data_IF_291720837282
#
_entry.id   IF_291720837282
#
_cell.length_a   1.000
_cell.length_b   1.000
_cell.length_c   1.000
_cell.angle_alpha   90.00
_cell.angle_beta   90.00
_cell.angle_gamma   90.00
#
_symmetry.space_group_name_H-M   'P 1'
#
loop_
_entity.id
_entity.type
_entity.pdbx_description
1 polymer ?
#
# COMPACT_ATOMS: atom_id res chain seq x y z
N UNK A 1 -18.09 8.83 -18.69
CA UNK A 1 -17.71 8.53 -17.35
C UNK A 1 -16.60 9.20 -16.86
N UNK A 2 -16.45 9.90 -15.87
CA UNK A 2 -15.44 10.56 -15.08
C UNK A 2 -13.78 10.17 -15.81
N UNK A 3 -13.05 10.27 -16.68
CA UNK A 3 -11.74 10.64 -16.77
C UNK A 3 -11.02 11.32 -15.13
N UNK A 4 -11.23 10.80 -13.78
CA UNK A 4 -10.58 10.82 -13.01
C UNK A 4 -9.45 10.40 -12.60
N UNK A 5 -8.18 11.37 -12.03
CA UNK A 5 -6.80 10.74 -11.93
C UNK A 5 -6.80 9.31 -10.88
N UNK A 6 -8.02 9.43 -9.89
CA UNK A 6 -8.46 8.28 -8.80
C UNK A 6 -8.82 6.86 -10.07
N UNK A 7 -9.64 7.03 -10.90
CA UNK A 7 -9.63 5.98 -11.89
C UNK A 7 -8.80 5.38 -12.32
N UNK A 8 -7.87 6.58 -13.35
CA UNK A 8 -6.61 5.78 -13.54
C UNK A 8 -5.44 5.02 -12.81
N UNK A 9 -5.91 5.61 -11.89
CA UNK A 9 -4.95 5.16 -10.86
C UNK A 9 -5.02 3.90 -10.11
N UNK A 10 -6.15 3.99 -10.01
CA UNK A 10 -7.33 2.00 -9.96
C UNK A 10 -7.41 1.51 -10.86
N UNK A 11 -7.30 1.71 -11.98
CA UNK A 11 -7.31 0.96 -13.32
C UNK A 11 -5.85 0.41 -13.28
N UNK A 12 -4.33 1.50 -13.42
CA UNK A 12 -3.60 0.74 -13.25
C UNK A 12 -2.82 -0.18 -12.78
N UNK A 13 -3.60 -0.16 -11.17
CA UNK A 13 -3.80 -1.36 -10.10
C UNK A 13 -3.99 -2.53 -10.52
N UNK A 14 -5.16 -2.42 -10.95
CA UNK A 14 -6.32 -3.60 -11.63
C UNK A 14 -5.41 -3.97 -12.89
N UNK A 15 -5.37 -3.39 -13.82
CA UNK A 15 -4.79 -4.12 -15.12
C UNK A 15 -3.01 -4.69 -14.48
N UNK A 16 -2.41 -4.21 -14.04
CA UNK A 16 -1.43 -4.87 -13.47
C UNK A 16 -1.29 -6.15 -12.66
N UNK A 17 -2.71 -6.23 -11.88
CA UNK A 17 -3.14 -7.43 -11.20
C UNK A 17 -3.59 -8.83 -11.77
N UNK A 18 -4.60 -8.27 -12.98
CA UNK A 18 -4.89 -8.54 -13.96
C UNK A 18 -4.06 -9.61 -14.85
N UNK A 19 -3.54 -9.14 -15.49
CA UNK A 19 -1.35 -9.34 -16.01
C UNK A 19 -1.33 -10.82 -14.85
N UNK A 20 -1.32 -11.14 -13.68
CA UNK A 20 -0.30 -11.71 -13.17
C UNK A 20 -1.26 -13.42 -13.15
N UNK A 21 -0.24 -14.67 -13.48
CA UNK A 21 -1.17 -15.79 -13.75
C UNK A 21 -2.19 -15.94 -12.48
N UNK A 22 -3.27 -17.08 -12.83
CA UNK A 22 -3.96 -17.59 -11.97
C UNK A 22 -4.07 -17.53 -11.14
N UNK A 23 -2.72 -18.59 -10.65
CA UNK A 23 -2.33 -19.00 -9.56
C UNK A 23 -2.11 -17.70 -7.98
N UNK A 24 -1.61 -16.98 -8.44
CA UNK A 24 -1.49 -15.56 -8.01
C UNK A 24 -2.82 -15.07 -7.65
N UNK A 25 -3.75 -15.42 -7.68
CA UNK A 25 -5.52 -14.55 -7.51
C UNK A 25 -6.22 -15.87 -6.74
N UNK A 26 -6.97 -15.26 -6.05
CA UNK A 26 -7.93 -16.32 -4.89
C UNK A 26 -8.49 -16.92 -5.96
N UNK A 27 -9.09 -18.07 -5.72
CA UNK A 27 -10.11 -19.30 -5.76
C UNK A 27 -11.69 -18.27 -6.06
N UNK A 28 -12.81 -18.86 -6.96
CA UNK A 28 -13.84 -18.34 -6.75
C UNK A 28 -14.90 -18.10 -6.03
N UNK A 29 -14.31 -18.82 -4.56
CA UNK A 29 -15.12 -18.89 -3.58
C UNK A 29 -14.09 -17.94 -2.49
N UNK A 30 -12.98 -17.67 -2.57
CA UNK A 30 -12.12 -16.88 -2.00
C UNK A 30 -12.11 -15.05 -2.41
N UNK A 31 -11.98 -13.97 -1.56
CA UNK A 31 -12.02 -12.89 -1.51
C UNK A 31 -10.96 -12.20 -1.19
N UNK A 32 -10.08 -10.89 -1.35
CA UNK A 32 -9.08 -10.46 -0.67
C UNK A 32 -9.16 -8.94 -1.23
N UNK A 33 -8.38 -8.20 -0.63
CA UNK A 33 -8.15 -6.88 -0.59
C UNK A 33 -6.95 -6.79 -1.75
N UNK A 34 -6.87 -5.67 -2.88
CA UNK A 34 -5.99 -5.21 -3.37
C UNK A 34 -5.49 -4.00 -2.89
N UNK A 35 -4.39 -3.54 -2.87
CA UNK A 35 -3.57 -2.41 -2.97
C UNK A 35 -2.21 -2.56 -3.77
N UNK A 36 -2.03 -1.04 -3.98
CA UNK A 36 -0.68 -0.76 -4.69
C UNK A 36 -0.58 0.29 -4.67
N UNK A 37 1.14 1.06 -4.94
CA UNK A 37 1.33 2.45 -4.67
C UNK A 37 1.77 2.71 -6.86
N UNK A 38 0.87 3.62 -6.95
CA UNK A 38 0.84 4.03 -8.49
C UNK A 38 2.06 5.07 -8.46
N UNK A 39 3.29 5.18 -8.95
CA UNK A 39 3.81 6.64 -9.72
C UNK A 39 2.99 7.31 -10.39
N UNK A 40 3.01 8.43 -10.92
CA UNK A 40 2.59 9.18 -11.51
C UNK A 40 4.28 10.42 -11.78
N UNK A 41 4.16 10.44 -13.23
CA UNK A 41 4.91 11.25 -13.71
C UNK A 41 4.35 12.49 -14.41
N UNK A 42 4.58 13.43 -14.56
CA UNK A 42 4.49 14.24 -15.50
C UNK A 42 5.63 14.66 -16.40
N UNK A 43 5.34 14.97 -17.89
CA UNK A 43 6.14 15.45 -18.76
C UNK A 43 6.37 17.28 -18.08
N UNK A 44 7.70 17.82 -18.24
CA UNK A 44 7.43 19.57 -18.50
C UNK A 44 7.23 19.23 -20.14
N UNK A 45 6.28 20.35 -20.63
CA UNK A 45 6.26 21.08 -21.38
C UNK A 45 7.55 21.88 -21.93
N UNK A 46 8.22 21.33 -22.27
CA UNK A 46 9.81 22.14 -22.64
C UNK A 46 9.19 23.21 -23.85
N UNK A 47 9.30 24.11 -23.94
CA UNK A 47 9.04 25.32 -24.84
C UNK A 47 10.26 24.68 -26.32
N UNK A 48 9.49 24.65 -27.28
CA UNK A 48 10.30 24.19 -28.58
C UNK A 48 11.81 25.13 -28.44
N UNK A 49 12.71 24.48 -28.42
CA UNK A 49 14.07 24.45 -29.05
C UNK A 49 14.36 23.19 -29.25
N UNK A 50 15.25 22.96 -30.55
CA UNK A 50 15.32 21.42 -30.80
C UNK A 50 16.54 20.79 -30.37
N UNK A 51 16.62 20.00 -29.51
CA UNK A 51 17.77 19.58 -29.52
C UNK A 51 17.26 17.68 -29.43
N UNK A 52 18.62 17.19 -30.67
CA UNK A 52 18.58 15.92 -31.06
C UNK A 52 18.30 15.08 -29.07
N UNK A 53 17.33 14.18 -29.62
CA UNK A 53 17.11 13.72 -27.89
C UNK A 53 18.04 11.76 -28.50
N UNK A 54 18.64 11.77 -27.78
CA UNK A 54 19.17 10.35 -27.47
C UNK A 54 18.08 9.64 -26.78
N UNK A 55 17.08 8.92 -27.76
CA UNK A 55 16.33 7.92 -27.20
C UNK A 55 16.84 7.09 -26.01
N UNK A 56 15.84 7.32 -24.65
CA UNK A 56 16.20 6.30 -23.70
C UNK A 56 15.67 4.93 -24.07
N UNK A 57 15.94 4.17 -24.36
CA UNK A 57 15.00 2.71 -24.64
C UNK A 57 14.24 2.52 -23.98
N UNK A 58 12.99 2.86 -24.05
CA UNK A 58 11.84 2.69 -23.61
C UNK A 58 10.76 1.43 -23.56
N UNK A 59 10.83 0.56 -22.27
CA UNK A 59 10.33 -0.70 -22.31
C UNK A 59 8.87 -1.00 -22.45
N UNK A 60 8.37 -1.90 -23.23
CA UNK A 60 7.81 -1.47 -24.22
C UNK A 60 5.91 -1.73 -23.72
N UNK A 61 5.67 -1.78 -22.34
CA UNK A 61 4.39 -1.90 -21.73
C UNK A 61 3.74 -1.20 -21.13
N UNK A 62 3.94 0.65 -21.65
CA UNK A 62 3.27 1.37 -21.12
C UNK A 62 2.19 1.60 -21.79
N UNK A 63 0.93 1.57 -21.09
CA UNK A 63 -0.32 2.30 -21.51
C UNK A 63 -0.37 3.42 -21.21
N UNK A 64 -0.71 4.02 -22.24
CA UNK A 64 -0.77 6.02 -22.75
C UNK A 64 -1.96 6.17 -22.16
N UNK A 65 -2.69 6.77 -21.00
CA UNK A 65 -3.76 7.70 -20.74
C UNK A 65 -3.70 8.79 -21.56
N UNK A 66 -5.22 8.72 -22.03
CA UNK A 66 -5.48 9.94 -22.80
C UNK A 66 -5.29 11.53 -22.30
N UNK A 67 -4.28 11.74 -21.94
CA UNK A 67 -3.48 12.92 -21.55
C UNK A 67 -1.90 12.91 -21.86
N UNK A 68 -1.44 13.46 -22.91
CA UNK A 68 0.11 12.87 -23.21
C UNK A 68 0.91 13.29 -22.19
N UNK A 69 0.90 14.36 -22.07
CA UNK A 69 1.84 14.44 -20.45
C UNK A 69 2.07 14.15 -19.90
N UNK A 70 0.98 13.01 -18.98
CA UNK A 70 0.69 12.32 -17.79
C UNK A 70 1.03 10.58 -17.91
N UNK A 71 2.52 9.99 -17.27
CA UNK A 71 1.81 8.49 -17.26
C UNK A 71 2.10 7.95 -15.88
N UNK A 72 1.17 7.19 -15.80
CA UNK A 72 1.26 6.56 -14.69
C UNK A 72 1.85 4.70 -14.46
N UNK A 73 2.30 4.37 -13.53
CA UNK A 73 3.14 3.36 -13.37
C UNK A 73 2.91 2.53 -11.82
N UNK A 74 2.10 1.44 -12.10
CA UNK A 74 2.12 0.10 -10.64
C UNK A 74 3.13 -0.03 -10.16
N UNK A 75 4.19 0.42 -9.21
CA UNK A 75 5.37 0.14 -8.55
C UNK A 75 5.46 -1.07 -7.15
N UNK A 76 4.33 -1.06 -6.94
CA UNK A 76 3.97 -1.99 -5.77
C UNK A 76 2.60 -2.33 -6.23
N UNK A 77 2.68 -3.91 -5.36
CA UNK A 77 1.13 -4.16 -5.32
C UNK A 77 1.24 -5.10 -4.49
N UNK A 78 0.26 -5.23 -3.89
CA UNK A 78 0.19 -6.66 -2.51
C UNK A 78 -1.71 -6.59 -2.35
N UNK A 79 -1.17 -8.25 -2.51
CA UNK A 79 -2.70 -9.05 -1.28
C UNK A 79 -3.18 -9.13 0.15
N UNK A 80 -4.13 -8.83 0.64
CA UNK A 80 -4.17 -9.79 1.72
C UNK A 80 -4.66 -8.77 3.21
N UNK A 81 -5.40 -9.87 3.78
CA UNK A 81 -6.54 -9.31 4.98
C UNK A 81 -6.20 -9.92 6.44
N UNK A 82 -4.91 -10.35 6.68
CA UNK A 82 -4.64 -10.99 7.82
C UNK A 82 -3.72 -10.68 8.36
N UNK A 83 -3.60 -10.56 10.03
CA UNK A 83 -2.54 -10.14 10.75
C UNK A 83 -1.89 -12.06 11.25
N UNK A 84 -0.51 -11.64 11.82
CA UNK A 84 0.03 -12.54 12.91
C UNK A 84 -0.16 -12.86 14.12
N UNK A 85 -0.91 -13.33 14.47
CA UNK A 85 -0.89 -13.75 16.30
C UNK A 85 0.27 -13.18 16.86
N UNK A 86 -0.19 -12.69 18.29
CA UNK A 86 1.25 -12.19 19.22
C UNK A 86 2.10 -13.48 19.24
N UNK A 87 1.64 -15.06 19.63
CA UNK A 87 2.17 -15.93 19.64
C UNK A 87 3.23 -16.50 18.89
N UNK A 88 3.06 -15.70 17.23
CA UNK A 88 3.55 -16.51 16.27
C UNK A 88 4.93 -15.01 15.73
N UNK A 89 5.13 -14.21 16.81
CA UNK A 89 6.19 -13.49 16.20
C UNK A 89 7.58 -13.82 16.34
N UNK A 90 8.28 -13.07 15.67
CA UNK A 90 9.36 -13.57 16.20
C UNK A 90 10.65 -12.03 16.34
N UNK A 91 11.11 -11.77 17.40
CA UNK A 91 12.01 -11.00 17.43
C UNK A 91 13.10 -10.43 16.85
N UNK A 92 13.45 -11.82 15.72
CA UNK A 92 14.45 -11.59 14.79
C UNK A 92 13.67 -11.00 13.36
N UNK A 93 12.58 -10.82 13.26
CA UNK A 93 12.29 -9.56 12.67
C UNK A 93 11.97 -10.36 11.31
N UNK A 94 12.14 -12.18 10.73
CA UNK A 94 11.97 -12.81 9.70
C UNK A 94 10.71 -13.29 9.45
N UNK A 95 9.78 -12.87 10.11
CA UNK A 95 8.01 -13.11 9.55
C UNK A 95 7.39 -11.50 9.70
N UNK A 96 6.85 -11.65 8.21
CA UNK A 96 5.87 -10.51 8.46
C UNK A 96 4.43 -10.61 9.44
N UNK A 97 4.38 -9.58 10.20
CA UNK A 97 3.12 -9.35 11.01
C UNK A 97 2.49 -9.17 11.02
N UNK A 98 1.98 -8.10 9.94
CA UNK A 98 0.81 -7.67 9.43
C UNK A 98 1.26 -7.90 7.80
N UNK A 99 -0.15 -8.76 7.23
CA UNK A 99 -0.55 -9.38 5.81
C UNK A 99 -1.73 -8.41 5.11
N UNK A 100 -2.05 -7.50 5.76
CA UNK A 100 -2.64 -6.62 5.19
C UNK A 100 -2.16 -5.91 3.60
N UNK A 101 -2.99 -5.80 2.74
CA UNK A 101 -2.63 -5.56 1.29
C UNK A 101 -2.23 -4.22 1.39
N UNK A 102 -2.33 -3.11 1.91
CA UNK A 102 -1.80 -1.54 2.13
C UNK A 102 -0.52 -2.12 2.34
N UNK A 103 -0.22 -2.54 3.83
CA UNK A 103 1.06 -2.85 4.23
C UNK A 103 1.81 -4.06 3.50
N UNK A 104 1.36 -4.26 2.95
CA UNK A 104 2.61 -5.65 2.08
C UNK A 104 2.83 -4.34 0.97
N UNK A 105 2.14 -4.01 0.23
CA UNK A 105 2.23 -2.59 -0.57
C UNK A 105 2.92 -1.35 -0.19
N UNK A 106 3.04 -1.22 0.86
CA UNK A 106 3.93 -0.19 1.27
C UNK A 106 5.63 -1.14 1.53
N UNK A 107 5.47 -2.17 1.92
CA UNK A 107 6.94 -3.00 1.72
C UNK A 107 7.47 -2.97 0.47
N UNK A 108 7.02 -3.41 0.24
CA UNK A 108 6.62 -3.84 -1.27
C UNK A 108 7.87 -2.79 -2.14
N UNK A 109 7.23 -1.50 -2.08
CA UNK A 109 7.49 0.09 -2.46
C UNK A 109 9.03 0.33 -1.36
N UNK A 110 9.27 -0.38 -0.06
CA UNK A 110 10.39 0.31 -0.17
C UNK A 110 11.38 -0.63 -0.69
N UNK A 111 10.98 -1.87 -0.74
CA UNK A 111 11.75 -2.35 -1.79
C UNK A 111 12.18 -1.53 -3.50
N UNK A 112 11.07 -1.70 -3.77
CA UNK A 112 11.51 -0.25 -5.09
C UNK A 112 12.14 0.61 -4.97
N UNK A 113 12.05 1.71 -3.42
CA UNK A 113 12.66 2.61 -3.59
C UNK A 113 14.84 2.51 -3.47
N UNK A 114 14.48 1.04 -2.60
CA UNK A 114 16.15 0.61 -2.25
C UNK A 114 16.46 0.26 -3.64
N UNK A 115 15.60 -0.20 -4.77
CA UNK A 115 16.03 -0.79 -6.46
C UNK A 115 16.40 0.88 -6.74
N UNK A 116 16.04 1.69 -6.89
CA UNK A 116 15.54 3.09 -7.74
C UNK A 116 16.94 4.05 -6.85
N UNK A 117 17.32 3.46 -5.84
CA UNK A 117 18.67 4.15 -5.01
C UNK A 117 20.04 3.55 -5.31
N UNK A 118 19.90 2.18 -5.86
CA UNK A 118 21.02 1.59 -6.19
C UNK A 118 21.24 1.48 -7.57
N UNK A 119 20.24 1.86 -8.50
CA UNK A 119 20.11 2.14 -10.03
C UNK A 119 21.02 3.45 -9.82
N UNK A 120 20.74 4.50 -9.26
CA UNK A 120 21.23 5.91 -9.35
C UNK A 120 22.91 5.47 -9.07
N UNK A 121 23.18 4.84 -7.72
CA UNK A 121 24.35 4.38 -7.83
C UNK A 121 25.50 4.13 -9.19
N UNK A 122 24.60 2.61 -9.64
CA UNK A 122 25.26 2.56 -10.54
C UNK A 122 24.74 2.94 -11.92
N UNK A 123 24.66 4.35 -12.05
CA UNK A 123 23.96 5.43 -13.37
C UNK A 123 23.66 4.85 -13.92
N UNK A 124 22.73 3.84 -13.74
CA UNK A 124 21.09 3.36 -13.97
C UNK A 124 20.20 4.47 -14.01
N UNK A 125 19.55 4.08 -15.25
CA UNK A 125 18.21 5.14 -15.20
C UNK A 125 17.51 4.98 -13.83
N UNK A 126 17.28 6.19 -13.30
CA UNK A 126 16.70 6.15 -11.83
C UNK A 126 15.79 7.17 -11.48
N UNK A 127 14.63 7.06 -10.59
CA UNK A 127 13.90 8.62 -10.00
C UNK A 127 14.99 9.02 -9.05
N UNK A 128 15.98 8.68 -8.90
CA UNK A 128 16.43 9.66 -7.92
C UNK A 128 17.70 10.14 -8.17
N UNK A 129 18.07 11.36 -7.94
CA UNK A 129 19.70 12.43 -8.07
C UNK A 129 20.10 12.02 -6.63
N UNK A 130 21.69 11.56 -6.74
CA UNK A 130 22.73 11.62 -5.47
C UNK A 130 23.13 13.22 -5.70
N UNK A 131 23.10 13.82 -4.47
CA UNK A 131 23.69 14.93 -4.60
C UNK A 131 25.45 14.85 -3.69
N UNK A 132 26.24 14.65 -4.40
CA UNK A 132 27.91 14.48 -4.00
C UNK A 132 28.44 15.58 -2.92
N UNK A 133 27.76 16.67 -2.86
CA UNK A 133 27.81 17.57 -1.95
C UNK A 133 28.03 17.30 -0.77
N UNK A 134 26.40 17.48 -0.36
CA UNK A 134 25.39 16.90 0.34
C UNK A 134 25.62 15.72 0.95
N UNK A 135 26.11 14.61 0.15
CA UNK A 135 25.88 13.04 0.52
C UNK A 135 24.42 12.56 0.38
N UNK A 136 23.80 12.87 -0.12
CA UNK A 136 22.07 12.89 0.07
C UNK A 136 21.14 12.27 -1.49
N UNK A 137 20.09 11.82 -1.28
CA UNK A 137 19.38 11.21 -2.30
C UNK A 137 18.43 12.34 -2.46
N UNK A 138 17.69 12.71 -3.88
CA UNK A 138 16.72 13.49 -3.80
C UNK A 138 16.18 13.05 -5.01
N UNK A 139 14.34 13.06 -5.35
CA UNK A 139 13.58 12.77 -6.27
C UNK A 139 14.20 13.26 -7.40
N UNK A 140 14.13 12.83 -8.90
CA UNK A 140 14.65 13.58 -9.89
C UNK A 140 13.53 14.21 -10.14
N UNK A 141 13.01 15.43 -10.43
CA UNK A 141 12.15 16.41 -10.92
C UNK A 141 11.24 16.16 -10.05
N UNK A 142 11.44 16.33 -8.41
CA UNK A 142 10.45 16.03 -7.75
C UNK A 142 9.25 16.78 -7.45
N UNK A 143 8.87 18.07 -8.14
CA UNK A 143 7.45 18.93 -8.85
C UNK A 143 6.70 18.07 -10.04
N UNK A 144 7.36 16.74 -10.27
CA UNK A 144 6.43 16.18 -11.83
C UNK A 144 6.32 14.60 -10.87
N UNK A 145 7.27 14.24 -9.86
CA UNK A 145 6.53 12.72 -9.08
C UNK A 145 5.98 12.75 -8.22
N UNK A 146 4.67 11.92 -8.44
CA UNK A 146 4.13 11.85 -7.10
C UNK A 146 3.89 10.40 -7.10
N UNK A 147 3.42 9.83 -5.65
CA UNK A 147 3.00 8.36 -5.33
C UNK A 147 1.36 8.36 -4.53
N UNK A 148 0.94 7.67 -5.49
CA UNK A 148 -0.88 7.52 -5.00
C UNK A 148 -1.18 6.05 -4.39
N UNK A 149 -1.11 5.62 -3.35
CA UNK A 149 -1.85 4.62 -2.81
C UNK A 149 -3.33 4.09 -3.12
N UNK A 150 -3.41 2.93 -3.80
CA UNK A 150 -4.43 2.45 -4.09
C UNK A 150 -4.92 0.74 -3.21
N UNK A 151 -6.17 1.13 -2.18
CA UNK A 151 -6.79 0.04 -1.64
C UNK A 151 -8.07 0.13 -2.17
N UNK A 152 -8.45 -1.37 -2.71
CA UNK A 152 -9.82 -1.60 -3.19
C UNK A 152 -10.72 -1.35 -2.35
N UNK A 153 -10.40 -1.89 -0.96
CA UNK A 153 -11.47 -1.27 0.21
C UNK A 153 -11.20 -0.20 1.00
N UNK A 154 -11.80 0.52 2.04
CA UNK A 154 -11.27 1.28 2.97
C UNK A 154 -10.51 0.49 3.93
N UNK A 155 -9.16 0.76 4.58
CA UNK A 155 -8.06 0.45 5.42
C UNK A 155 -9.07 0.19 6.81
N UNK A 156 -8.98 -1.56 7.20
CA UNK A 156 -9.30 -1.34 8.38
C UNK A 156 -9.00 -0.25 9.83
N UNK A 157 -10.00 0.03 10.63
CA UNK A 157 -9.62 0.63 11.82
C UNK A 157 -10.99 2.02 11.22
N UNK A 158 -10.42 3.12 11.81
CA UNK A 158 -11.19 4.24 11.76
C UNK A 158 -11.77 4.56 10.50
N UNK A 159 -10.92 4.53 9.57
CA UNK A 159 -11.50 4.74 8.30
C UNK A 159 -12.72 4.14 7.93
N UNK A 160 -12.99 3.14 7.99
CA UNK A 160 -13.55 1.67 7.79
C UNK A 160 -15.08 2.18 9.02
N UNK A 161 -15.18 2.61 9.55
CA UNK A 161 -16.19 2.47 10.92
C UNK A 161 -17.17 2.61 10.19
N UNK A 162 -17.56 4.03 9.65
CA UNK A 162 -18.74 4.44 9.15
C UNK A 162 -19.40 3.66 7.98
N UNK A 163 -18.72 3.35 7.05
CA UNK A 163 -19.38 2.52 5.88
C UNK A 163 -19.34 0.66 6.47
N UNK A 164 -18.93 0.37 7.18
CA UNK A 164 -19.20 -0.88 8.07
C UNK A 164 -20.51 -0.57 8.75
N UNK A 165 -20.69 0.71 9.49
CA UNK A 165 -21.68 1.04 10.32
C UNK A 165 -23.13 0.84 9.51
N UNK A 166 -23.15 1.69 8.41
CA UNK A 166 -24.07 1.60 7.40
C UNK A 166 -24.48 0.33 6.60
N UNK A 167 -23.44 -0.11 6.58
CA UNK A 167 -23.94 -2.01 5.81
C UNK A 167 -24.42 -2.77 6.14
N UNK A 168 -24.29 -2.55 7.83
CA UNK A 168 -24.86 -3.18 8.90
C UNK A 168 -26.26 -3.90 9.21
N UNK A 169 -26.47 -4.82 9.17
CA UNK A 169 -28.33 -4.99 9.56
C UNK A 169 -28.28 -4.92 11.12
N UNK A 170 -30.07 -4.52 11.45
CA UNK A 170 -30.01 -4.51 12.76
C UNK A 170 -30.14 -5.50 13.29
N UNK A 171 -30.12 -6.67 12.84
CA UNK A 171 -30.18 -8.29 13.76
C UNK A 171 -27.82 -8.47 13.97
N UNK A 172 -27.34 -7.88 12.98
CA UNK A 172 -26.05 -8.01 12.98
C UNK A 172 -25.16 -7.01 13.74
N UNK A 173 -25.75 -5.97 13.48
CA UNK A 173 -25.76 -4.76 15.34
C UNK A 173 -26.04 -5.22 16.69
N UNK A 174 -27.45 -5.93 17.36
CA UNK A 174 -27.02 -6.75 18.23
C UNK A 174 -27.13 -7.75 18.25
N UNK A 175 -26.37 -8.51 17.38
CA UNK A 175 -25.13 -9.86 17.76
C UNK A 175 -24.00 -9.11 18.44
N UNK A 176 -23.44 -8.12 17.45
CA UNK A 176 -22.43 -7.41 17.98
C UNK A 176 -21.76 -6.36 18.95
N UNK A 177 -23.13 -6.25 19.72
CA UNK A 177 -23.24 -5.30 21.15
C UNK A 177 -23.75 -6.64 22.13
N UNK A 178 -24.16 -7.35 21.47
CA UNK A 178 -24.21 -8.57 22.81
C UNK A 178 -22.96 -9.29 23.23
N UNK A 179 -22.04 -9.64 21.89
CA UNK A 179 -21.00 -9.88 21.86
C UNK A 179 -20.05 -8.95 22.64
N UNK A 180 -19.81 -7.41 22.30
CA UNK A 180 -18.98 -6.27 23.27
C UNK A 180 -19.05 -6.14 24.45
N UNK A 181 -20.62 -6.85 25.03
CA UNK A 181 -21.34 -7.03 26.70
C UNK A 181 -20.42 -8.37 27.39
N UNK A 182 -20.67 -9.37 26.21
CA UNK A 182 -19.95 -10.26 27.48
C UNK A 182 -18.95 -10.32 27.30
N UNK A 183 -17.89 -10.17 26.03
CA UNK A 183 -16.54 -9.57 26.09
C UNK A 183 -16.00 -8.59 27.51
N UNK A 184 -16.58 -7.76 27.55
CA UNK A 184 -16.35 -6.75 28.53
C UNK A 184 -17.01 -7.49 29.97
N UNK A 185 -18.25 -7.65 30.16
CA UNK A 185 -18.09 -8.94 31.47
C UNK A 185 -16.90 -9.81 31.86
N UNK A 186 -16.84 -10.41 30.68
CA UNK A 186 -15.40 -11.34 31.69
C UNK A 186 -14.17 -11.14 31.47
N UNK A 187 -13.83 -9.13 31.10
CA UNK A 187 -12.92 -8.94 31.14
C UNK A 187 -12.61 -8.58 32.69
N UNK A 188 -14.18 -7.64 33.00
CA UNK A 188 -14.31 -7.41 34.54
C UNK A 188 -14.02 -8.33 35.30
N UNK A 189 -14.49 -9.66 35.42
CA UNK A 189 -14.53 -11.06 35.89
C UNK A 189 -13.03 -11.30 36.53
N UNK A 190 -12.22 -10.93 34.84
CA UNK A 190 -10.57 -11.57 35.37
C UNK A 190 -10.00 -10.75 35.90
N UNK A 191 -10.19 -9.26 36.15
CA UNK A 191 -9.71 -8.32 36.85
C UNK A 191 -10.14 -8.56 38.21
N UNK A 192 -11.25 -9.22 38.61
CA UNK A 192 -11.62 -9.49 40.05
C UNK A 192 -10.96 -10.28 41.24
N UNK A 193 -9.92 -11.43 39.69
CA UNK A 193 -9.54 -12.28 40.67
C UNK A 193 -7.94 -12.12 41.17
N UNK A 194 -7.28 -10.65 40.84
CA UNK A 194 -5.81 -10.31 41.38
C UNK A 194 -6.58 -9.69 42.46
N UNK A 195 -6.55 -9.64 43.73
CA UNK A 195 -6.45 -9.68 44.98
C UNK A 195 -4.67 -9.78 44.99
N UNK A 196 -3.82 -8.46 45.46
CA UNK A 196 -2.51 -8.36 46.11
C UNK A 196 -2.50 -8.89 47.27
N UNK A 197 -2.34 -10.25 47.68
CA UNK A 197 -1.70 -10.35 48.84
C UNK A 197 -0.30 -9.80 49.12
N UNK A 198 -0.59 -9.37 49.88
CA UNK A 198 0.92 -8.42 50.94
C UNK A 198 2.02 -8.82 50.38
N UNK A 199 3.09 -7.81 50.40
CA UNK A 199 4.12 -7.54 49.42
C UNK A 199 5.31 -8.09 50.23
N UNK A 200 6.25 -8.41 49.72
CA UNK A 200 7.53 -8.41 50.21
C UNK A 200 8.69 -8.51 48.54
N UNK A 201 9.20 -7.35 48.87
CA UNK A 201 10.77 -7.77 48.03
C UNK A 201 11.47 -8.71 47.15
N UNK A 202 11.62 -8.64 45.77
CA UNK A 202 13.17 -7.87 45.60
C UNK A 202 12.64 -7.30 43.71
#
# INVERSE_FOLDING_TARGET
MANSIAANIAKCCIDKYEGFPKRFKPLPNQWTILAGIVMERREKEEGKKGKEIEECPMDVNKKQVNNPSLFLECVSLATGMKCLGRSHRLPTGEIINDSHAEVLSRRAFQKYIYSELRACMENKNSIFQYNKKTGKFRLLNSSTIKFHLYVSQAPCGDASTVSLSELQTEEEKRINENKKRIFNEKQQSTNKHIKLEDGILY
#
